data_IF_272618017389
#
_entry.id   IF_272618017389
#
_cell.length_a   1.000
_cell.length_b   1.000
_cell.length_c   1.000
_cell.angle_alpha   90.00
_cell.angle_beta   90.00
_cell.angle_gamma   90.00
#
_symmetry.space_group_name_H-M   'P 1'
#
loop_
_entity.id
_entity.type
_entity.pdbx_description
1 polymer ?
#
# COMPACT_ATOMS: atom_id res chain seq x y z
N UNK A 1 -0.36 16.19 -10.35
CA UNK A 1 -0.15 14.57 -9.60
C UNK A 1 0.58 13.61 -10.74
N UNK A 2 1.84 13.26 -10.43
CA UNK A 2 2.27 11.58 -11.50
C UNK A 2 2.57 10.91 -10.59
N UNK A 3 2.00 9.90 -11.39
CA UNK A 3 2.20 8.32 -10.99
C UNK A 3 2.88 7.65 -11.76
N UNK A 4 3.95 6.61 -10.95
CA UNK A 4 5.36 6.13 -11.70
C UNK A 4 5.32 4.70 -10.56
N UNK A 5 5.21 3.33 -11.41
CA UNK A 5 5.01 2.16 -10.97
C UNK A 5 6.56 1.69 -11.26
N UNK A 6 7.41 1.29 -10.22
CA UNK A 6 8.44 0.76 -10.27
C UNK A 6 8.48 -0.54 -9.80
N UNK A 7 9.84 -1.63 -10.41
CA UNK A 7 10.72 -2.59 -9.79
C UNK A 7 11.36 -2.01 -9.11
N UNK A 8 11.63 -2.62 -7.87
CA UNK A 8 12.70 -2.55 -6.60
C UNK A 8 14.51 -1.70 -7.43
N UNK A 9 14.44 -3.23 -8.52
CA UNK A 9 15.41 -2.46 -9.27
C UNK A 9 15.94 -1.58 -10.38
N UNK A 10 14.41 -0.91 -10.66
CA UNK A 10 14.12 -0.35 -11.52
C UNK A 10 14.10 1.60 -10.54
N UNK A 11 14.06 1.33 -9.58
CA UNK A 11 14.21 2.41 -8.41
C UNK A 11 15.98 3.28 -8.21
N UNK A 12 15.64 4.74 -8.57
CA UNK A 12 16.88 5.32 -8.19
C UNK A 12 16.76 5.31 -6.69
N UNK A 13 18.23 5.78 -6.33
CA UNK A 13 18.77 5.79 -5.12
C UNK A 13 17.80 6.94 -3.80
N UNK A 14 17.63 7.83 -4.94
CA UNK A 14 16.56 9.20 -4.51
C UNK A 14 15.24 8.51 -4.57
N UNK A 15 14.50 7.78 -5.18
CA UNK A 15 13.23 7.62 -5.28
C UNK A 15 13.04 6.46 -4.11
N UNK A 16 14.19 5.55 -3.86
CA UNK A 16 14.14 4.28 -2.68
C UNK A 16 14.21 5.56 -1.61
N UNK A 17 14.78 6.42 -1.23
CA UNK A 17 14.81 7.56 -0.08
C UNK A 17 13.40 7.76 0.18
N UNK A 18 13.29 8.33 -0.46
CA UNK A 18 11.67 8.93 -0.85
C UNK A 18 10.72 8.13 -0.46
N UNK A 19 10.95 7.27 -0.53
CA UNK A 19 10.35 6.04 -0.04
C UNK A 19 9.92 5.29 1.50
N UNK A 20 11.23 5.45 1.53
CA UNK A 20 11.58 4.82 3.02
C UNK A 20 11.30 5.93 3.94
N UNK A 21 11.83 7.05 3.56
CA UNK A 21 11.13 8.53 4.43
C UNK A 21 9.68 8.61 4.82
N UNK A 22 8.55 8.48 3.80
CA UNK A 22 7.70 8.76 3.85
C UNK A 22 6.86 7.87 4.49
N UNK A 23 7.40 6.44 4.33
CA UNK A 23 6.64 5.06 5.38
C UNK A 23 7.39 5.32 6.94
N UNK A 24 8.67 6.29 6.90
CA UNK A 24 8.90 5.94 8.33
C UNK A 24 8.01 7.23 9.00
N UNK A 25 7.77 8.15 8.53
CA UNK A 25 6.99 9.43 9.04
C UNK A 25 5.71 9.09 9.21
N UNK A 26 4.96 8.66 8.35
CA UNK A 26 4.03 8.25 9.01
C UNK A 26 3.83 7.03 10.13
N UNK A 27 4.28 5.63 9.44
CA UNK A 27 3.92 4.52 10.23
C UNK A 27 4.70 4.67 11.58
N UNK A 28 6.11 4.57 11.22
CA UNK A 28 6.94 5.10 12.47
C UNK A 28 6.44 6.14 13.43
N UNK A 29 6.60 7.13 13.24
CA UNK A 29 6.61 8.49 13.62
C UNK A 29 5.31 8.99 13.96
N UNK A 30 4.23 9.47 12.94
CA UNK A 30 3.43 9.83 13.17
C UNK A 30 2.41 8.90 13.84
N UNK A 31 2.37 7.45 13.99
CA UNK A 31 1.52 6.30 14.57
C UNK A 31 2.09 6.03 15.89
N UNK A 32 3.17 6.44 15.88
CA UNK A 32 4.12 6.63 17.21
C UNK A 32 4.07 4.93 17.80
N UNK A 33 4.96 4.19 16.23
CA UNK A 33 5.18 3.10 16.64
C UNK A 33 6.32 2.46 16.38
N UNK A 34 6.88 1.80 17.30
CA UNK A 34 8.27 1.67 17.71
C UNK A 34 8.30 0.33 16.81
N UNK A 35 8.47 -0.03 15.34
CA UNK A 35 8.74 -1.30 14.91
C UNK A 35 9.66 -1.10 13.31
N UNK A 36 10.24 -1.92 12.88
CA UNK A 36 10.92 -1.99 11.85
C UNK A 36 9.71 -2.13 10.55
N UNK A 37 9.98 -0.74 9.98
CA UNK A 37 9.27 -0.96 8.50
C UNK A 37 9.60 -1.30 7.67
N UNK A 38 11.58 -1.53 7.53
CA UNK A 38 12.09 -2.35 6.41
C UNK A 38 12.07 -3.75 6.66
N UNK A 39 10.81 -5.05 6.22
CA UNK A 39 10.74 -5.85 6.34
C UNK A 39 11.06 -6.94 5.53
N UNK A 40 12.55 -6.65 4.66
CA UNK A 40 12.88 -7.80 3.84
C UNK A 40 12.24 -8.20 2.04
N UNK A 41 11.03 -7.46 2.62
CA UNK A 41 10.45 -7.82 1.55
C UNK A 41 9.91 -6.58 -0.18
N UNK A 42 10.55 -5.13 0.06
CA UNK A 42 10.39 -4.17 -0.90
C UNK A 42 11.22 -4.71 -2.09
N UNK A 43 12.47 -5.52 -1.95
CA UNK A 43 12.99 -5.97 -3.26
C UNK A 43 12.36 -6.66 -4.07
N UNK A 44 11.42 -7.78 -3.85
CA UNK A 44 10.41 -8.51 -4.67
C UNK A 44 9.48 -7.91 -4.98
N UNK A 45 8.80 -6.31 -4.36
CA UNK A 45 7.84 -6.17 -4.69
C UNK A 45 7.88 -4.70 -6.02
N UNK A 46 6.66 -4.50 -6.13
CA UNK A 46 6.69 -2.75 -7.32
C UNK A 46 6.45 -1.84 -6.35
N UNK A 47 6.43 -0.89 -6.53
CA UNK A 47 6.43 0.35 -5.95
C UNK A 47 6.09 1.94 -6.79
N UNK A 48 4.31 1.71 -6.06
CA UNK A 48 3.35 2.83 -6.57
C UNK A 48 3.95 4.00 -6.19
N UNK A 49 4.12 5.05 -6.72
CA UNK A 49 4.61 6.39 -6.18
C UNK A 49 3.95 7.79 -7.08
N UNK A 50 2.81 8.61 -6.34
CA UNK A 50 2.54 9.46 -6.91
C UNK A 50 3.01 10.75 -6.18
N UNK A 51 3.85 11.53 -7.43
CA UNK A 51 4.59 12.79 -6.65
C UNK A 51 3.95 13.82 -7.10
N UNK A 52 3.89 14.48 -6.21
CA UNK A 52 3.70 16.55 -6.66
C UNK A 52 4.86 17.01 -7.21
N UNK A 53 5.35 17.31 -7.90
CA UNK A 53 6.62 18.37 -8.39
C UNK A 53 7.44 17.35 -7.86
N UNK A 54 8.30 17.44 -6.94
CA UNK A 54 9.76 16.93 -6.17
C UNK A 54 9.26 15.81 -5.58
N UNK A 55 7.71 16.42 -4.70
CA UNK A 55 7.52 15.44 -3.14
C UNK A 55 6.83 14.74 -3.43
N UNK A 56 7.30 13.15 -3.01
CA UNK A 56 6.61 11.90 -2.62
C UNK A 56 5.36 11.79 -2.01
N UNK A 57 4.04 12.07 -2.34
CA UNK A 57 3.17 12.19 -1.41
C UNK A 57 2.10 11.29 -1.62
N UNK A 58 2.35 10.03 -1.86
CA UNK A 58 1.56 9.26 -1.84
C UNK A 58 2.38 8.17 -2.18
N UNK A 59 1.99 6.68 -1.64
CA UNK A 59 2.47 5.17 -1.74
C UNK A 59 1.86 4.08 -1.79
N UNK A 60 2.20 2.90 -2.20
CA UNK A 60 1.71 1.84 -2.01
C UNK A 60 3.25 0.75 -2.30
N UNK A 61 2.82 -0.29 -1.33
CA UNK A 61 3.80 -1.46 -2.56
C UNK A 61 2.94 -2.62 -2.66
N UNK A 62 3.13 -2.95 -3.93
CA UNK A 62 2.80 -3.94 -4.52
C UNK A 62 2.88 -5.01 -4.70
N UNK A 63 2.88 -5.92 -4.24
CA UNK A 63 3.41 -7.53 -3.98
C UNK A 63 3.03 -8.67 -4.86
N UNK A 64 3.88 -9.55 -5.57
CA UNK A 64 3.34 -10.64 -6.24
C UNK A 64 2.73 -11.61 -5.25
N UNK A 65 2.11 -12.60 -5.88
CA UNK A 65 1.16 -13.59 -5.18
C UNK A 65 2.50 -14.19 -4.14
N UNK A 66 2.40 -14.71 -2.95
CA UNK A 66 3.44 -15.41 -2.05
C UNK A 66 4.53 -14.46 -1.31
N UNK A 67 4.32 -13.71 -1.89
CA UNK A 67 5.63 -12.47 -0.89
C UNK A 67 4.73 -12.45 0.26
N UNK A 68 4.00 -11.76 0.19
CA UNK A 68 2.86 -11.26 1.54
C UNK A 68 2.23 -12.34 2.10
N UNK A 69 1.22 -12.91 1.19
CA UNK A 69 0.19 -13.35 1.38
C UNK A 69 0.37 -14.51 0.29
N UNK A 70 -0.65 -15.54 -0.11
CA UNK A 70 -0.75 -16.49 -1.26
C UNK A 70 -1.35 -15.30 -2.52
N UNK A 71 -1.95 -14.48 -2.05
CA UNK A 71 -3.06 -13.46 -3.46
C UNK A 71 -1.84 -12.87 -3.37
N UNK A 72 -1.94 -12.11 -4.45
CA UNK A 72 -1.09 -10.55 -4.67
C UNK A 72 -1.54 -9.69 -3.68
N UNK A 73 -1.34 -8.58 -3.52
CA UNK A 73 -1.16 -7.96 -2.51
C UNK A 73 -0.82 -6.40 -2.77
N UNK A 74 -1.52 -5.48 -1.47
CA UNK A 74 -1.13 -4.15 -1.90
C UNK A 74 -1.02 -3.79 -0.26
N UNK A 75 -0.27 -3.18 0.11
CA UNK A 75 0.45 -2.97 1.26
C UNK A 75 1.59 -1.42 1.43
N UNK A 76 1.69 -1.48 2.82
CA UNK A 76 2.57 0.06 3.06
C UNK A 76 1.99 1.36 2.15
N UNK A 77 0.17 1.42 2.66
CA UNK A 77 -0.50 2.47 2.05
C UNK A 77 -0.68 3.69 2.79
N UNK A 78 -0.02 4.60 1.97
CA UNK A 78 0.59 5.94 2.74
C UNK A 78 0.18 7.11 1.84
N UNK A 79 -0.12 8.14 2.44
CA UNK A 79 -0.25 9.26 1.86
C UNK A 79 0.71 10.46 3.12
N UNK A 80 1.58 11.46 2.27
CA UNK A 80 2.09 12.43 3.33
C UNK A 80 1.12 13.21 4.00
N UNK A 81 1.35 13.78 5.03
CA UNK A 81 0.43 14.49 6.43
C UNK A 81 -0.10 15.56 5.80
N UNK A 82 1.27 16.32 4.90
CA UNK A 82 0.96 17.62 4.37
C UNK A 82 0.38 17.55 2.99
N UNK A 83 0.00 16.52 2.09
CA UNK A 83 -0.43 16.87 1.34
C UNK A 83 -1.37 15.71 1.03
N UNK A 84 -2.45 15.22 2.54
CA UNK A 84 -3.85 14.71 2.70
C UNK A 84 -4.78 15.62 2.57
N UNK A 85 -5.71 15.30 1.25
CA UNK A 85 -7.23 15.97 0.73
C UNK A 85 -8.07 14.81 0.62
N UNK A 86 -8.96 15.37 0.10
CA UNK A 86 -10.19 14.66 0.27
C UNK A 86 -9.93 14.06 -1.27
N UNK A 87 -9.89 12.66 -1.49
CA UNK A 87 -10.16 11.79 -2.49
C UNK A 87 -8.85 10.82 -2.66
N UNK A 88 -7.56 11.85 -1.58
CA UNK A 88 -6.44 11.19 -2.25
C UNK A 88 -6.03 9.80 -1.31
N UNK A 89 -6.89 9.04 -0.90
CA UNK A 89 -6.68 7.96 -0.50
C UNK A 89 -7.38 6.96 -1.70
N UNK A 90 -8.28 7.34 -1.77
CA UNK A 90 -9.37 6.91 -2.85
C UNK A 90 -8.39 6.63 -4.44
N UNK A 91 -8.21 7.91 -4.28
CA UNK A 91 -7.05 7.80 -6.17
C UNK A 91 -5.73 6.95 -5.91
N UNK A 92 -5.05 6.94 -5.09
CA UNK A 92 -3.82 5.93 -4.57
C UNK A 92 -4.51 4.55 -4.79
N UNK A 93 -5.54 4.35 -3.71
CA UNK A 93 -5.83 2.77 -3.87
C UNK A 93 -6.24 2.44 -5.63
N UNK A 94 -7.09 3.44 -6.23
CA UNK A 94 -7.42 3.43 -7.32
C UNK A 94 -6.27 2.84 -8.25
N UNK A 95 -5.14 3.61 -8.37
CA UNK A 95 -3.95 3.91 -9.28
C UNK A 95 -3.41 2.11 -8.94
N UNK A 96 -3.38 1.95 -7.67
CA UNK A 96 -2.72 0.46 -7.20
C UNK A 96 -3.38 -0.63 -7.98
N UNK A 97 -4.75 -0.66 -7.49
CA UNK A 97 -5.28 -1.60 -8.22
C UNK A 97 -5.32 -1.88 -10.08
N UNK A 98 -5.65 -0.90 -10.26
CA UNK A 98 -4.99 -0.48 -11.65
C UNK A 98 -3.63 -0.93 -12.03
N UNK A 99 -2.65 -0.70 -11.47
CA UNK A 99 -1.41 -1.64 -12.01
C UNK A 99 -1.25 -2.44 -11.28
N UNK A 100 -1.84 -2.98 -10.40
CA UNK A 100 -1.54 -4.71 -9.61
C UNK A 100 -2.59 -5.12 -10.88
N UNK A 101 -3.26 -4.97 -11.71
CA UNK A 101 -3.98 -5.65 -12.37
C UNK A 101 -3.09 -5.94 -14.12
N UNK A 102 -2.82 -4.33 -14.05
CA UNK A 102 -1.74 -4.48 -15.59
C UNK A 102 -0.75 -5.72 -15.17
N UNK A 103 0.15 -5.25 -14.26
CA UNK A 103 1.48 -6.73 -13.81
C UNK A 103 0.39 -8.15 -13.65
N UNK A 104 -0.25 -8.02 -13.26
CA UNK A 104 -0.97 -9.47 -12.85
C UNK A 104 -1.76 -10.28 -13.43
N UNK A 105 -2.72 -9.41 -14.10
CA UNK A 105 -4.00 -10.24 -15.07
C UNK A 105 -4.95 -9.45 -14.10
N UNK A 106 -6.10 -8.78 -14.74
CA UNK A 106 -7.14 -8.13 -14.49
C UNK A 106 -8.40 -9.20 -14.07
N UNK A 107 -8.59 -8.69 -12.84
CA UNK A 107 -9.71 -10.10 -12.17
C UNK A 107 -8.62 -10.21 -10.48
N UNK A 108 -7.58 -10.28 -11.27
CA UNK A 108 -6.68 -10.93 -9.59
C UNK A 108 -7.04 -10.80 -8.96
N UNK A 109 -7.51 -11.40 -7.55
CA UNK A 109 -7.98 -11.31 -6.09
C UNK A 109 -6.70 -10.75 -5.53
N UNK A 110 -7.19 -9.56 -4.82
CA UNK A 110 -6.18 -8.76 -3.94
C UNK A 110 -6.10 -8.38 -2.08
N UNK A 111 -5.04 -9.46 -1.46
CA UNK A 111 -5.00 -9.22 -0.31
C UNK A 111 -4.40 -8.51 0.19
N UNK A 112 -5.19 -7.83 1.76
CA UNK A 112 -4.65 -6.76 2.40
C UNK A 112 -4.73 -6.52 4.02
N UNK A 113 -3.51 -6.30 4.54
CA UNK A 113 -3.91 -6.06 5.72
C UNK A 113 -4.01 -4.91 6.18
N UNK A 114 -5.58 -4.98 6.14
CA UNK A 114 -6.25 -3.24 6.71
C UNK A 114 -5.81 -2.62 8.37
N UNK A 115 -5.62 -1.71 8.57
CA UNK A 115 -6.18 -1.19 10.39
C UNK A 115 -7.39 -0.83 10.37
N UNK A 116 -8.37 -1.75 11.32
CA UNK A 116 -9.10 -1.55 11.53
C UNK A 116 -10.23 -0.71 11.33
N UNK A 117 -10.38 0.59 11.97
CA UNK A 117 -10.30 1.43 11.37
C UNK A 117 -10.83 2.30 10.09
N UNK A 118 -9.92 1.57 9.30
CA UNK A 118 -10.30 1.98 7.63
C UNK A 118 -11.38 1.02 6.99
N UNK A 119 -11.87 0.03 7.91
CA UNK A 119 -12.59 -1.09 7.22
C UNK A 119 -13.72 -0.54 6.33
N UNK A 120 -14.40 0.59 6.44
CA UNK A 120 -15.45 1.20 5.90
C UNK A 120 -14.75 1.82 3.93
N UNK A 121 -13.38 2.51 4.49
CA UNK A 121 -12.99 3.05 3.28
C UNK A 121 -12.51 1.51 2.19
N UNK A 122 -12.11 0.95 2.91
CA UNK A 122 -11.79 -0.80 2.04
C UNK A 122 -12.95 -0.85 1.40
N UNK A 123 -14.03 -1.10 2.32
CA UNK A 123 -15.28 -1.68 1.66
C UNK A 123 -16.05 -1.17 0.29
N UNK A 124 -15.71 -0.03 0.63
CA UNK A 124 -16.26 1.41 -0.26
C UNK A 124 -15.83 0.97 -1.59
N UNK A 125 -14.59 0.20 -1.70
CA UNK A 125 -13.87 -0.32 -2.85
C UNK A 125 -13.85 -2.11 -3.36
N UNK A 126 -14.51 -2.11 -2.82
CA UNK A 126 -14.95 -3.90 -2.65
C UNK A 126 -14.27 -4.90 -2.03
N UNK A 127 -13.40 -4.47 -1.05
CA UNK A 127 -13.15 -5.09 -0.40
C UNK A 127 -13.94 -5.63 0.22
N UNK A 128 -13.70 -7.19 1.19
CA UNK A 128 -14.86 -7.75 1.82
C UNK A 128 -13.85 -8.52 3.27
N UNK A 129 -13.76 -8.34 4.57
CA UNK A 129 -13.06 -8.78 5.81
C UNK A 129 -13.02 -10.39 5.49
N UNK A 130 -12.04 -10.59 5.66
CA UNK A 130 -11.80 -12.41 5.50
C UNK A 130 -11.18 -13.09 7.35
N UNK A 131 -11.04 -12.43 8.14
CA UNK A 131 -10.38 -12.76 9.32
C UNK A 131 -11.02 -12.28 10.26
N UNK A 132 -10.60 -12.52 11.38
CA UNK A 132 -11.12 -11.87 12.82
C UNK A 132 -9.88 -10.68 12.84
N UNK A 133 -10.26 -9.87 13.84
CA UNK A 133 -9.39 -9.02 14.37
C UNK A 133 -8.26 -9.47 15.07
N UNK A 134 -6.68 -8.51 14.65
CA UNK A 134 -5.62 -9.44 15.47
C UNK A 134 -4.89 -7.90 15.45
N UNK A 135 -3.97 -8.03 16.20
CA UNK A 135 -2.86 -6.87 16.48
C UNK A 135 -2.01 -6.98 15.94
N UNK A 136 -1.55 -6.13 15.33
CA UNK A 136 -0.32 -6.13 14.23
C UNK A 136 0.06 -4.48 14.88
N UNK A 137 2.00 -4.66 15.57
CA UNK A 137 2.64 -3.47 15.68
C UNK A 137 1.89 -2.15 16.98
N UNK A 138 0.53 -2.94 17.83
CA UNK A 138 -0.36 -2.16 18.49
C UNK A 138 -1.18 -1.79 17.76
N UNK A 139 -1.43 -1.75 16.83
CA UNK A 139 -2.41 -1.53 15.95
C UNK A 139 -3.49 -3.11 15.69
N UNK A 140 -5.49 -2.58 15.98
CA UNK A 140 -5.76 -3.48 15.41
C UNK A 140 -5.90 -3.86 13.87
N UNK A 141 -5.98 -4.76 13.52
CA UNK A 141 -6.09 -4.96 12.14
C UNK A 141 -7.22 -6.10 11.76
N UNK A 142 -7.26 -6.00 10.11
CA UNK A 142 -7.89 -7.32 9.96
C UNK A 142 -7.39 -7.40 8.41
N UNK A 143 -7.74 -8.84 8.01
CA UNK A 143 -7.70 -9.23 6.61
C UNK A 143 -8.86 -8.83 5.88
N UNK A 144 -8.64 -8.43 4.64
CA UNK A 144 -9.61 -8.23 3.73
C UNK A 144 -9.30 -8.29 2.21
N UNK A 145 -9.86 -8.52 1.69
CA UNK A 145 -10.07 -9.24 0.50
C UNK A 145 -10.60 -8.60 -0.59
N UNK A 146 -10.33 -7.86 -1.94
CA UNK A 146 -10.85 -7.61 -3.13
C UNK A 146 -10.69 -9.48 -3.47
N UNK A 147 -12.39 -9.78 -4.14
CA UNK A 147 -12.19 -11.04 -4.72
C UNK A 147 -12.01 -11.23 -6.29
N UNK A 148 -11.61 -12.21 -7.05
CA UNK A 148 -11.16 -12.14 -8.24
C UNK A 148 -12.47 -11.96 -8.99
N UNK A 149 -12.09 -11.13 -9.71
CA UNK A 149 -13.25 -10.85 -10.47
C UNK A 149 -13.59 -11.79 -12.31
N UNK A 150 -14.91 -12.16 -11.72
CA UNK A 150 -15.38 -13.41 -12.79
C UNK A 150 -15.30 -12.86 -14.29
#
# INVERSE_FOLDING_TARGET
MNWICKKFDELTPHELYAILQLRNEVFVVEQNCVFQDADNKDQECFHLMGWEEKKLIAYTRIAPAGICYEETSIGRVVTSPSARRKGLGKELMTQSITNLQSLFGKGSAIKIGAQLYLKKFYESLGFVQTSDIYIEDGIEHIEMLLPENQ
#
